data_IF_039968230569
#
_entry.id   IF_039968230569
#
_cell.length_a   1.000
_cell.length_b   1.000
_cell.length_c   1.000
_cell.angle_alpha   90.00
_cell.angle_beta   90.00
_cell.angle_gamma   90.00
#
_symmetry.space_group_name_H-M   'P 1'
#
loop_
_entity.id
_entity.type
_entity.pdbx_description
1 polymer ?
#
# COMPACT_ATOMS: atom_id res chain seq x y z
N UNK A 1 -34.91 6.05 39.62
CA UNK A 1 -33.86 6.93 39.70
C UNK A 1 -32.26 6.48 39.85
N UNK A 2 -32.13 5.84 40.62
CA UNK A 2 -30.82 4.74 41.04
C UNK A 2 -30.67 4.04 40.23
N UNK A 3 -31.29 3.13 39.53
CA UNK A 3 -30.99 1.87 38.63
C UNK A 3 -31.08 3.08 36.95
N UNK A 4 -31.58 4.20 36.74
CA UNK A 4 -31.02 4.85 35.33
C UNK A 4 -29.74 5.10 35.55
N UNK A 5 -29.27 5.92 36.34
CA UNK A 5 -28.13 6.56 37.01
C UNK A 5 -26.88 5.75 36.57
N UNK A 6 -27.60 4.23 37.06
CA UNK A 6 -26.43 2.96 36.91
C UNK A 6 -26.13 2.64 35.21
N UNK A 7 -26.98 2.32 34.67
CA UNK A 7 -27.60 2.36 33.08
C UNK A 7 -26.43 3.52 32.26
N UNK A 8 -26.66 4.75 33.07
CA UNK A 8 -26.09 5.79 32.06
C UNK A 8 -24.86 5.52 32.51
N UNK A 9 -24.05 5.62 33.26
CA UNK A 9 -22.80 5.47 34.17
C UNK A 9 -22.13 3.71 32.97
N UNK A 10 -22.30 2.75 32.95
CA UNK A 10 -22.35 2.04 32.23
C UNK A 10 -22.41 1.96 30.80
N UNK A 11 -22.80 2.80 30.35
CA UNK A 11 -23.16 3.55 28.40
C UNK A 11 -21.94 4.13 28.47
N UNK A 12 -21.70 5.37 29.35
CA UNK A 12 -19.77 6.01 29.27
C UNK A 12 -19.01 5.24 29.37
N UNK A 13 -18.95 4.01 30.21
CA UNK A 13 -17.60 3.37 29.77
C UNK A 13 -17.23 2.13 28.73
N UNK A 14 -18.39 2.44 27.73
CA UNK A 14 -18.28 1.87 26.36
C UNK A 14 -17.13 2.85 25.29
N UNK A 15 -17.20 4.11 25.53
CA UNK A 15 -16.31 5.20 25.26
C UNK A 15 -15.41 3.80 24.77
N UNK A 16 -14.76 3.22 23.43
CA UNK A 16 -13.93 3.18 23.48
C UNK A 16 -13.19 4.48 22.64
N UNK A 17 -12.02 4.28 23.25
CA UNK A 17 -10.78 5.18 22.66
C UNK A 17 -10.32 4.59 21.42
N UNK A 18 -11.09 5.08 20.37
CA UNK A 18 -10.28 5.29 18.83
C UNK A 18 -8.98 5.76 19.17
N UNK A 19 -8.28 4.96 19.02
CA UNK A 19 -6.52 5.25 19.00
C UNK A 19 -6.26 5.34 17.35
N UNK A 20 -6.97 7.14 16.81
CA UNK A 20 -6.29 7.21 15.53
C UNK A 20 -4.86 7.11 15.09
N UNK A 21 -5.14 6.26 14.01
CA UNK A 21 -4.18 5.74 13.40
C UNK A 21 -3.18 6.83 12.69
N UNK A 22 -2.40 7.44 13.01
CA UNK A 22 -1.55 8.65 12.04
C UNK A 22 -0.52 7.81 11.08
N UNK A 23 -1.09 8.24 9.84
CA UNK A 23 -0.24 7.69 9.49
C UNK A 23 1.07 9.06 8.60
N UNK A 24 1.92 8.43 8.76
CA UNK A 24 2.81 8.99 8.22
C UNK A 24 3.55 8.69 6.22
N UNK A 25 3.94 9.31 5.46
CA UNK A 25 4.80 8.97 4.47
C UNK A 25 6.08 9.03 4.45
N UNK A 26 6.38 7.99 4.24
CA UNK A 26 7.97 7.07 4.53
C UNK A 26 8.47 7.50 3.24
N UNK A 27 7.70 7.31 1.58
CA UNK A 27 8.71 7.16 0.51
C UNK A 27 7.34 8.16 -0.20
N UNK A 28 7.42 8.48 -1.41
CA UNK A 28 6.48 8.98 -2.38
C UNK A 28 7.19 9.71 -3.90
N UNK A 29 6.49 9.46 -4.45
CA UNK A 29 7.22 10.01 -5.73
C UNK A 29 5.79 10.87 -6.83
N UNK A 30 6.33 11.75 -7.35
CA UNK A 30 4.96 12.43 -8.14
C UNK A 30 4.93 11.96 -9.15
N UNK A 31 3.64 11.60 -9.67
CA UNK A 31 2.67 11.31 -10.66
C UNK A 31 3.06 12.06 -11.77
N UNK A 32 3.48 11.00 -13.39
CA UNK A 32 3.40 11.79 -14.25
C UNK A 32 3.04 10.77 -15.38
N UNK A 33 2.99 11.27 -16.49
CA UNK A 33 2.71 11.04 -17.41
C UNK A 33 3.66 10.52 -18.61
N UNK A 34 3.48 9.08 -18.79
CA UNK A 34 4.17 8.03 -19.11
C UNK A 34 4.64 8.51 -20.56
N UNK A 35 6.11 8.40 -20.66
CA UNK A 35 6.53 9.16 -22.49
C UNK A 35 6.37 7.20 -23.02
N UNK A 36 5.90 7.53 -23.75
CA UNK A 36 5.25 6.45 -25.11
C UNK A 36 7.11 5.58 -25.28
N UNK A 37 8.53 6.21 -25.25
CA UNK A 37 9.54 6.11 -25.81
C UNK A 37 10.28 4.91 -24.64
N UNK A 38 9.29 5.14 -22.71
CA UNK A 38 10.19 4.58 -22.23
C UNK A 38 8.90 3.53 -22.01
N UNK A 39 8.21 3.09 -22.44
CA UNK A 39 7.19 2.12 -22.13
C UNK A 39 7.85 0.84 -22.69
N UNK A 40 7.33 -0.21 -22.43
CA UNK A 40 7.89 -1.98 -23.04
C UNK A 40 7.55 -2.04 -24.01
N UNK A 41 8.13 -2.82 -25.25
CA UNK A 41 7.83 -3.42 -25.91
C UNK A 41 6.14 -3.53 -26.31
N UNK A 42 5.59 -3.33 -27.47
CA UNK A 42 4.35 -3.30 -27.72
C UNK A 42 3.64 -2.10 -26.84
N UNK A 43 4.35 -1.17 -26.01
CA UNK A 43 3.47 -0.28 -24.94
C UNK A 43 2.45 -0.89 -24.07
N UNK A 44 2.65 -2.50 -23.85
CA UNK A 44 1.73 -2.99 -23.25
C UNK A 44 2.74 -3.59 -21.38
N UNK A 45 1.36 -3.30 -20.93
CA UNK A 45 2.23 -3.98 -19.13
C UNK A 45 1.58 -5.43 -18.87
N UNK A 46 0.31 -5.55 -19.66
CA UNK A 46 -0.37 -7.01 -19.35
C UNK A 46 0.75 -7.98 -19.34
N UNK A 47 0.54 -9.08 -18.20
CA UNK A 47 1.26 -10.41 -18.00
C UNK A 47 2.69 -9.82 -17.39
N UNK A 48 3.25 -8.78 -16.90
CA UNK A 48 4.38 -8.36 -16.26
C UNK A 48 4.36 -8.05 -15.02
N UNK A 49 5.61 -8.06 -14.22
CA UNK A 49 5.74 -7.84 -13.87
C UNK A 49 6.83 -6.46 -13.33
N UNK A 50 6.35 -5.56 -12.82
CA UNK A 50 7.15 -4.21 -12.25
C UNK A 50 7.35 -4.11 -10.98
N UNK A 51 9.57 -4.28 -10.74
CA UNK A 51 9.54 -3.74 -9.38
C UNK A 51 10.47 -2.77 -9.31
N UNK A 52 9.66 -2.18 -8.25
CA UNK A 52 10.67 -0.82 -7.79
C UNK A 52 11.31 -1.17 -6.30
N UNK A 53 12.31 -0.86 -6.23
CA UNK A 53 13.51 -0.51 -5.20
C UNK A 53 13.21 0.65 -4.23
N UNK A 54 12.88 0.74 -3.11
CA UNK A 54 12.69 2.50 -2.81
C UNK A 54 13.47 2.00 -1.10
N UNK A 55 13.89 3.41 -0.91
CA UNK A 55 14.87 3.87 0.26
C UNK A 55 13.68 4.22 1.42
N UNK A 56 13.26 3.93 2.11
CA UNK A 56 12.39 4.58 3.05
C UNK A 56 12.92 5.43 3.92
N UNK A 57 12.44 6.43 4.46
CA UNK A 57 12.86 7.71 5.32
C UNK A 57 12.56 7.30 6.78
N UNK A 58 11.72 6.81 7.27
CA UNK A 58 10.85 6.57 8.62
C UNK A 58 10.18 4.89 8.36
N UNK A 59 11.06 4.39 9.60
CA UNK A 59 10.39 3.30 9.84
C UNK A 59 8.76 2.78 10.43
N UNK A 60 8.59 1.74 10.65
CA UNK A 60 7.19 1.30 11.08
C UNK A 60 6.81 0.17 11.30
N UNK A 61 6.18 -0.35 11.98
CA UNK A 61 5.43 -1.77 12.35
C UNK A 61 4.46 -2.07 11.60
N UNK A 62 3.48 -1.03 10.56
CA UNK A 62 2.41 -1.17 9.55
C UNK A 62 2.41 -0.64 9.02
N UNK A 63 1.97 -1.02 7.36
CA UNK A 63 2.38 -0.17 6.20
C UNK A 63 0.53 -0.34 5.27
N UNK A 64 0.87 0.72 4.37
CA UNK A 64 0.05 1.24 3.20
C UNK A 64 0.54 1.19 2.42
N UNK A 65 0.44 0.85 0.87
CA UNK A 65 0.67 1.30 -0.22
C UNK A 65 -0.45 2.01 -0.98
N UNK A 66 -0.09 3.50 -1.68
CA UNK A 66 -0.61 4.24 -1.83
C UNK A 66 -0.56 3.97 -4.20
N UNK A 67 -1.34 3.54 -4.18
CA UNK A 67 -0.93 3.35 -6.04
C UNK A 67 -1.89 4.68 -6.60
N UNK A 68 -1.65 5.09 -7.85
CA UNK A 68 -1.99 6.21 -8.44
C UNK A 68 -1.77 6.17 -10.00
N UNK A 69 -3.45 6.19 -10.52
CA UNK A 69 -3.42 6.06 -12.12
C UNK A 69 -4.24 7.30 -12.42
N UNK A 70 -4.07 8.44 -12.02
CA UNK A 70 -4.52 9.66 -12.62
C UNK A 70 -4.26 10.45 -13.84
N UNK A 71 -3.34 10.07 -14.45
CA UNK A 71 -3.07 10.35 -15.89
C UNK A 71 -3.28 9.29 -16.74
N UNK A 72 -3.98 8.42 -16.48
CA UNK A 72 -4.74 7.20 -17.34
C UNK A 72 -5.94 7.50 -17.90
N UNK A 73 -6.29 7.28 -19.09
CA UNK A 73 -8.05 7.36 -19.56
C UNK A 73 -8.18 5.69 -19.53
N UNK A 74 -6.89 4.64 -18.75
CA UNK A 74 -7.52 3.49 -19.09
C UNK A 74 -7.70 3.20 -17.32
N UNK A 75 -8.26 2.10 -16.99
CA UNK A 75 -8.27 1.48 -15.96
C UNK A 75 -6.87 0.42 -15.79
N UNK A 76 -6.51 0.06 -14.65
CA UNK A 76 -5.23 -0.63 -14.50
C UNK A 76 -6.01 -2.06 -13.76
N UNK A 77 -5.61 -3.00 -14.05
CA UNK A 77 -5.78 -4.23 -13.83
C UNK A 77 -4.11 -4.52 -13.06
N UNK A 78 -4.75 -5.16 -11.39
CA UNK A 78 -3.20 -5.38 -10.95
C UNK A 78 -3.90 -6.98 -10.56
N UNK A 79 -3.02 -8.02 -10.44
CA UNK A 79 -3.19 -9.19 -9.89
C UNK A 79 -3.06 -9.44 -8.61
N UNK A 80 -1.62 -9.01 -8.53
CA UNK A 80 -1.03 -9.22 -6.86
C UNK A 80 -0.18 -7.75 -6.26
N UNK A 81 0.39 -7.37 -5.58
CA UNK A 81 1.28 -6.44 -5.41
C UNK A 81 1.79 -7.04 -3.77
N UNK A 82 3.36 -7.36 -3.82
CA UNK A 82 3.82 -7.71 -2.76
C UNK A 82 4.88 -6.84 -2.27
N UNK A 83 5.66 -6.79 -1.19
CA UNK A 83 6.60 -5.85 -0.49
C UNK A 83 7.40 -6.92 0.02
N UNK A 84 8.97 -6.59 -0.14
CA UNK A 84 10.14 -7.57 0.53
C UNK A 84 11.15 -6.39 0.92
N UNK A 85 11.66 -7.10 2.29
CA UNK A 85 13.64 -6.48 2.55
C UNK A 85 14.21 -6.60 1.14
N UNK A 86 15.01 -5.53 0.26
CA UNK A 86 15.57 -5.51 -0.56
C UNK A 86 17.25 -5.94 -0.20
N UNK A 87 17.79 -6.86 -0.93
CA UNK A 87 19.25 -7.49 -0.77
C UNK A 87 19.92 -6.43 -1.30
N UNK A 88 20.42 -6.67 -2.82
CA UNK A 88 21.50 -6.15 -3.79
C UNK A 88 20.28 -5.74 -5.07
N UNK A 89 20.77 -4.75 -5.52
CA UNK A 89 20.05 -4.02 -6.83
C UNK A 89 18.82 -4.24 -6.55
N UNK A 90 17.75 -5.24 -7.68
CA UNK A 90 16.62 -5.77 -7.75
C UNK A 90 16.82 -7.23 -6.66
N UNK A 91 17.62 -7.91 -6.40
CA UNK A 91 17.31 -8.85 -5.38
C UNK A 91 16.33 -8.58 -4.14
N UNK A 92 15.51 -9.72 -3.51
CA UNK A 92 15.15 -9.38 -2.76
C UNK A 92 15.07 -11.02 -1.60
N UNK A 93 15.02 -10.36 -0.24
CA UNK A 93 14.98 -11.50 0.49
C UNK A 93 13.50 -12.19 0.67
N UNK A 94 13.01 -12.89 -0.32
CA UNK A 94 12.00 -13.47 -0.98
C UNK A 94 11.04 -14.33 0.77
N UNK A 95 11.85 -14.72 1.75
CA UNK A 95 11.31 -14.95 3.29
C UNK A 95 10.68 -13.73 3.66
N UNK A 96 10.77 -12.92 3.62
CA UNK A 96 10.14 -11.47 4.00
C UNK A 96 9.10 -11.22 3.35
N UNK A 97 8.80 -11.67 1.72
CA UNK A 97 7.64 -11.43 1.22
C UNK A 97 6.46 -11.30 1.68
N UNK A 98 5.49 -10.34 1.50
CA UNK A 98 4.21 -10.15 2.09
C UNK A 98 3.23 -9.44 0.71
N UNK A 99 1.89 -10.16 0.82
CA UNK A 99 1.31 -9.37 -0.14
C UNK A 99 0.39 -8.55 0.84
N UNK A 100 0.15 -7.15 -0.13
CA UNK A 100 -0.80 -6.55 0.17
C UNK A 100 -2.88 -6.69 -0.20
N UNK A 101 -3.38 -6.25 0.73
CA UNK A 101 -4.60 -6.71 -0.05
C UNK A 101 -5.21 -5.15 -0.45
N UNK A 102 -6.53 -5.51 -0.86
CA UNK A 102 -7.55 -4.23 -1.30
C UNK A 102 -8.80 -4.98 -0.81
N UNK A 103 -9.56 -3.94 0.02
CA UNK A 103 -10.63 -4.69 0.58
C UNK A 103 -10.86 -6.80 0.74
N UNK A 104 -9.63 -7.12 1.19
CA UNK A 104 -9.50 -8.95 1.63
C UNK A 104 -9.24 -9.41 0.06
N UNK A 105 -9.71 -8.56 -0.77
CA UNK A 105 -8.87 -9.34 -1.99
C UNK A 105 -7.26 -8.86 -2.17
N UNK A 106 -6.46 -9.91 -2.71
CA UNK A 106 -4.94 -9.52 -3.80
C UNK A 106 -5.12 -8.88 -4.93
N UNK A 107 -6.31 -9.21 -5.72
CA UNK A 107 -6.38 -8.51 -6.80
C UNK A 107 -7.44 -7.23 -6.36
N UNK A 108 -7.11 -6.34 -8.11
CA UNK A 108 -7.97 -5.00 -7.40
C UNK A 108 -7.45 -4.36 -9.18
N UNK A 109 -8.45 -3.02 -9.31
CA UNK A 109 -8.62 -2.22 -10.40
C UNK A 109 -8.43 -1.09 -9.82
N UNK A 110 -6.96 0.08 -10.53
CA UNK A 110 -7.19 1.16 -10.45
C UNK A 110 -7.71 1.80 -11.75
N UNK A 111 -8.75 2.37 -11.18
CA UNK A 111 -9.87 3.24 -12.34
C UNK A 111 -9.33 4.23 -12.73
N UNK A 112 -9.69 4.48 -14.29
CA UNK A 112 -8.94 5.76 -15.03
C UNK A 112 -8.73 7.08 -14.07
N UNK A 113 -8.05 8.01 -14.08
CA UNK A 113 -7.86 9.26 -13.20
C UNK A 113 -7.99 8.92 -11.51
N UNK A 114 -7.66 7.83 -11.13
CA UNK A 114 -8.09 7.49 -9.40
C UNK A 114 -6.75 7.57 -9.08
N UNK A 115 -7.39 7.18 -7.64
CA UNK A 115 -5.81 6.29 -6.73
C UNK A 115 -6.80 5.65 -5.70
N UNK A 116 -5.97 4.36 -5.52
CA UNK A 116 -6.56 3.36 -4.52
C UNK A 116 -5.36 3.31 -3.47
N UNK A 117 -5.99 3.09 -2.07
CA UNK A 117 -4.94 2.42 -0.77
C UNK A 117 -5.19 1.26 -0.64
N UNK A 118 -4.18 0.50 -0.37
CA UNK A 118 -4.20 -0.73 0.62
C UNK A 118 -4.30 -1.24 1.91
N UNK A 119 -5.29 -1.86 2.23
CA UNK A 119 -5.40 -2.40 3.59
C UNK A 119 -3.96 -2.82 4.11
N UNK A 120 -4.01 -2.21 5.47
CA UNK A 120 -2.84 -1.98 6.72
C UNK A 120 -2.48 -3.43 6.42
N UNK A 121 -0.91 -3.33 6.12
CA UNK A 121 -0.17 -4.80 6.14
C UNK A 121 0.63 -4.80 7.47
N UNK A 122 1.03 -5.84 8.09
CA UNK A 122 2.16 -5.50 9.25
C UNK A 122 3.61 -5.89 8.49
N UNK A 123 4.12 -4.82 8.58
CA UNK A 123 5.14 -5.33 7.87
C UNK A 123 6.44 -4.33 8.65
N UNK A 124 7.42 -4.99 9.39
CA UNK A 124 8.67 -3.95 10.20
C UNK A 124 9.57 -3.68 8.84
N UNK A 125 9.72 -2.18 8.89
CA UNK A 125 10.41 -1.37 8.40
C UNK A 125 11.47 -0.61 9.61
N UNK A 126 12.68 -0.80 9.31
CA UNK A 126 13.69 -0.04 9.52
C UNK A 126 13.89 1.91 8.52
N UNK A 127 14.11 2.36 10.17
CA UNK A 127 14.47 3.77 9.12
C UNK A 127 15.68 3.42 8.22
N UNK A 128 15.03 4.44 7.33
CA UNK A 128 16.25 4.39 5.94
C UNK A 128 16.57 3.24 5.37
N UNK A 129 15.71 2.12 5.43
CA UNK A 129 16.10 0.82 4.88
C UNK A 129 15.70 0.76 3.08
N UNK A 130 16.01 -0.44 2.69
CA UNK A 130 15.50 -0.31 1.17
C UNK A 130 14.31 -1.14 1.25
N UNK A 131 12.85 -1.52 0.40
CA UNK A 131 12.28 -2.35 0.18
C UNK A 131 12.05 -2.28 -1.19
N UNK A 132 10.95 -3.60 -1.77
CA UNK A 132 11.34 -4.11 -3.14
C UNK A 132 9.86 -4.03 -2.92
N UNK A 133 9.27 -3.30 -3.54
CA UNK A 133 7.79 -3.27 -4.03
C UNK A 133 7.70 -3.95 -5.43
N UNK A 134 7.07 -5.35 -5.83
CA UNK A 134 6.77 -6.02 -6.95
C UNK A 134 5.39 -5.82 -7.57
N UNK A 135 4.74 -5.11 -8.65
CA UNK A 135 3.14 -5.11 -8.73
C UNK A 135 3.34 -6.01 -10.48
N UNK A 136 2.67 -6.79 -9.91
CA UNK A 136 2.11 -8.48 -11.57
C UNK A 136 0.38 -7.98 -11.80
N UNK A 137 0.75 -7.29 -12.92
CA UNK A 137 0.08 -6.99 -14.12
C UNK A 137 -0.88 -7.92 -14.80
#
# INVERSE_FOLDING_TARGET
MKRLLVFLMMFCALSTYSLAQNWVGTWATAPQTVVKSFMPYNNCMTNRSVRQVVKVSIGGNVIRLKLSNIYSMQPVEIRSIYIAHAKDSSDIDAKTAQYFKFGNSYKTIIPAGKQIVSDALKFNLRNLERVAITINL
#
